data_IF_448617365962
#
_entry.id   IF_448617365962
#
_cell.length_a   1.000
_cell.length_b   1.000
_cell.length_c   1.000
_cell.angle_alpha   90.00
_cell.angle_beta   90.00
_cell.angle_gamma   90.00
#
_symmetry.space_group_name_H-M   'P 1'
#
loop_
_entity.id
_entity.type
_entity.pdbx_description
1 polymer ?
#
# COMPACT_ATOMS: atom_id res chain seq x y z
N UNK A 1 -27.41 12.54 -40.30
CA UNK A 1 -28.04 13.60 -39.84
C UNK A 1 -27.00 14.76 -39.06
N UNK A 2 -27.21 15.97 -40.08
CA UNK A 2 -26.18 17.01 -39.64
C UNK A 2 -26.71 17.48 -38.39
N UNK A 3 -26.81 17.39 -37.57
CA UNK A 3 -27.09 18.35 -36.21
C UNK A 3 -27.20 19.51 -36.00
N UNK A 4 -28.23 20.20 -36.49
CA UNK A 4 -28.59 21.94 -36.89
C UNK A 4 -27.73 22.08 -35.03
N UNK A 5 -27.44 23.54 -35.49
CA UNK A 5 -25.58 24.39 -34.38
C UNK A 5 -27.52 24.68 -33.75
N UNK A 6 -27.46 24.64 -32.23
CA UNK A 6 -28.42 25.03 -31.10
C UNK A 6 -28.02 26.67 -31.28
N UNK A 7 -29.31 27.05 -30.95
CA UNK A 7 -28.97 28.34 -30.83
C UNK A 7 -28.22 29.10 -29.66
N UNK A 8 -27.52 29.88 -30.14
CA UNK A 8 -26.61 30.89 -28.84
C UNK A 8 -27.67 31.53 -27.93
N UNK A 9 -27.06 31.81 -26.73
CA UNK A 9 -27.89 32.52 -26.03
C UNK A 9 -28.27 34.10 -26.34
N UNK A 10 -27.47 34.61 -26.89
CA UNK A 10 -27.61 35.84 -27.83
C UNK A 10 -29.37 35.94 -28.64
N UNK A 11 -29.02 34.92 -29.56
CA UNK A 11 -29.95 34.17 -30.55
C UNK A 11 -31.25 34.20 -29.71
N UNK A 12 -31.50 33.09 -28.64
CA UNK A 12 -32.50 33.51 -27.47
C UNK A 12 -32.88 34.67 -27.05
N UNK A 13 -31.73 35.51 -26.24
CA UNK A 13 -32.43 37.39 -25.92
C UNK A 13 -33.07 37.93 -26.91
N UNK A 14 -32.55 37.79 -28.09
CA UNK A 14 -33.25 38.60 -29.40
C UNK A 14 -34.14 38.09 -29.91
N UNK A 15 -34.31 36.74 -30.41
CA UNK A 15 -35.41 35.88 -30.09
C UNK A 15 -36.84 36.29 -29.19
N UNK A 16 -36.59 36.30 -27.79
CA UNK A 16 -37.10 37.15 -26.83
C UNK A 16 -37.53 37.99 -26.88
N UNK A 17 -36.85 39.17 -27.08
CA UNK A 17 -37.02 40.47 -27.70
C UNK A 17 -38.32 40.77 -28.59
N UNK A 18 -37.94 39.84 -29.47
CA UNK A 18 -38.45 40.17 -30.81
C UNK A 18 -39.93 39.70 -30.42
N UNK A 19 -39.84 38.40 -29.74
CA UNK A 19 -41.51 38.09 -29.68
C UNK A 19 -42.78 38.87 -28.69
N UNK A 20 -41.40 39.77 -27.55
CA UNK A 20 -42.44 40.69 -26.95
C UNK A 20 -42.86 41.74 -27.80
N UNK A 21 -41.84 42.03 -27.79
CA UNK A 21 -41.84 43.22 -29.07
C UNK A 21 -43.19 43.17 -30.10
N UNK A 22 -43.23 41.62 -30.88
CA UNK A 22 -44.85 41.47 -31.73
C UNK A 22 -46.09 41.24 -30.89
N UNK A 23 -46.12 40.60 -29.70
CA UNK A 23 -46.98 40.44 -28.66
C UNK A 23 -47.30 41.83 -28.63
N UNK A 24 -47.01 42.75 -27.99
CA UNK A 24 -46.89 44.04 -27.67
C UNK A 24 -47.93 44.88 -28.78
N UNK A 25 -47.14 44.90 -30.15
CA UNK A 25 -47.69 46.05 -31.42
C UNK A 25 -48.96 45.00 -32.16
N UNK A 26 -48.93 43.74 -31.73
CA UNK A 26 -50.09 43.00 -32.07
C UNK A 26 -51.37 43.40 -30.98
N UNK A 27 -51.16 43.36 -29.92
CA UNK A 27 -52.54 43.86 -28.68
C UNK A 27 -52.61 44.93 -29.30
N UNK A 28 -52.16 46.18 -29.73
CA UNK A 28 -52.47 47.52 -29.98
C UNK A 28 -53.25 47.57 -31.39
N UNK A 29 -53.11 46.72 -32.07
CA UNK A 29 -53.50 46.93 -32.81
C UNK A 29 -55.22 45.75 -32.92
N UNK A 30 -55.20 45.12 -31.67
CA UNK A 30 -56.37 43.93 -31.60
C UNK A 30 -56.16 42.44 -32.35
N UNK A 31 -54.96 42.63 -33.02
CA UNK A 31 -54.51 41.41 -33.47
C UNK A 31 -54.10 40.07 -32.86
N UNK A 32 -55.40 39.25 -32.11
CA UNK A 32 -55.14 38.34 -31.65
C UNK A 32 -54.26 37.08 -31.81
N UNK A 33 -54.80 36.18 -33.08
CA UNK A 33 -53.90 35.19 -33.52
C UNK A 33 -51.99 35.83 -33.48
N UNK A 34 -51.90 36.80 -34.06
CA UNK A 34 -50.27 37.10 -33.81
C UNK A 34 -49.91 37.62 -32.35
N UNK A 35 -50.84 38.15 -31.61
CA UNK A 35 -50.02 38.15 -30.16
C UNK A 35 -50.09 36.67 -29.04
N UNK A 36 -51.04 36.09 -29.59
CA UNK A 36 -50.71 34.70 -28.63
C UNK A 36 -49.60 33.93 -29.58
N UNK A 37 -49.19 33.93 -30.83
CA UNK A 37 -48.14 32.80 -31.39
C UNK A 37 -47.25 33.76 -30.41
N UNK A 38 -46.67 35.20 -30.74
CA UNK A 38 -45.87 35.94 -30.04
C UNK A 38 -45.39 35.41 -28.32
N UNK A 39 -46.66 35.43 -27.62
CA UNK A 39 -46.56 34.42 -26.74
C UNK A 39 -45.88 32.81 -26.56
N UNK A 40 -46.83 32.19 -27.51
CA UNK A 40 -46.22 30.98 -27.46
C UNK A 40 -44.53 31.01 -27.59
N UNK A 41 -44.12 31.40 -28.76
CA UNK A 41 -43.03 32.07 -29.12
C UNK A 41 -41.87 32.30 -27.68
N UNK A 42 -42.41 33.17 -26.58
CA UNK A 42 -41.79 33.59 -25.88
C UNK A 42 -41.40 32.45 -24.71
N UNK A 43 -42.76 31.49 -24.73
CA UNK A 43 -42.84 30.31 -23.48
C UNK A 43 -41.45 29.61 -24.37
N UNK A 44 -41.60 28.70 -25.82
CA UNK A 44 -40.27 27.91 -25.95
C UNK A 44 -38.94 28.69 -26.07
N UNK A 45 -38.78 29.96 -25.91
CA UNK A 45 -37.75 30.74 -25.77
C UNK A 45 -37.17 30.54 -24.21
N UNK A 46 -37.89 30.12 -23.31
CA UNK A 46 -37.83 30.49 -21.90
C UNK A 46 -37.02 28.72 -21.41
N UNK A 47 -38.27 27.97 -22.40
CA UNK A 47 -37.77 26.64 -22.47
C UNK A 47 -36.38 26.29 -22.82
N UNK A 48 -36.50 26.80 -23.89
CA UNK A 48 -34.87 26.33 -24.93
C UNK A 48 -33.88 26.93 -24.05
N UNK A 49 -33.66 28.24 -23.18
CA UNK A 49 -33.04 28.51 -22.42
C UNK A 49 -32.61 27.59 -21.49
N UNK A 50 -33.48 27.28 -20.46
CA UNK A 50 -33.87 26.42 -19.78
C UNK A 50 -32.69 24.81 -19.54
N UNK A 51 -33.32 24.15 -21.21
CA UNK A 51 -32.46 23.01 -21.48
C UNK A 51 -31.03 23.94 -21.76
N UNK A 52 -30.74 24.71 -22.63
CA UNK A 52 -29.42 25.06 -22.90
C UNK A 52 -28.85 24.96 -21.79
N UNK A 53 -29.10 25.49 -20.38
CA UNK A 53 -28.63 26.08 -19.48
C UNK A 53 -28.15 24.65 -18.64
N UNK A 54 -29.08 23.68 -18.55
CA UNK A 54 -28.87 22.45 -17.90
C UNK A 54 -27.88 21.51 -18.72
N UNK A 55 -27.86 21.37 -20.34
CA UNK A 55 -27.17 20.70 -21.19
C UNK A 55 -25.58 21.52 -20.61
N UNK A 56 -25.14 22.42 -20.31
CA UNK A 56 -23.98 23.10 -20.10
C UNK A 56 -23.73 22.99 -18.71
N UNK A 57 -24.63 22.67 -17.75
CA UNK A 57 -24.04 22.53 -16.55
C UNK A 57 -23.52 20.67 -16.51
N UNK A 58 -24.47 19.93 -17.66
CA UNK A 58 -23.78 18.79 -17.52
C UNK A 58 -22.67 18.62 -18.77
N UNK A 59 -22.26 19.89 -19.28
CA UNK A 59 -21.43 19.49 -20.34
C UNK A 59 -19.88 19.52 -19.17
N UNK A 60 -20.31 20.79 -18.23
CA UNK A 60 -19.46 21.19 -17.32
C UNK A 60 -18.84 20.08 -16.55
N UNK A 61 -19.87 19.86 -15.93
CA UNK A 61 -19.63 18.58 -15.18
C UNK A 61 -19.04 17.32 -15.62
N UNK A 62 -19.76 16.91 -16.56
CA UNK A 62 -18.64 15.56 -17.46
C UNK A 62 -17.22 15.96 -17.79
N UNK A 63 -16.64 17.39 -18.48
CA UNK A 63 -15.86 17.67 -18.35
C UNK A 63 -14.76 17.82 -16.69
N UNK A 64 -15.05 17.91 -15.83
CA UNK A 64 -14.76 17.34 -14.44
C UNK A 64 -14.70 16.54 -14.22
N UNK A 65 -15.19 15.22 -14.45
CA UNK A 65 -15.66 14.08 -14.58
C UNK A 65 -14.26 13.02 -14.99
N UNK A 66 -14.34 13.63 -16.51
CA UNK A 66 -13.04 13.20 -17.64
C UNK A 66 -12.02 13.31 -16.81
N UNK A 67 -11.53 15.13 -16.39
CA UNK A 67 -10.42 15.27 -16.00
C UNK A 67 -10.14 14.30 -14.48
N UNK A 68 -10.85 14.40 -13.84
CA UNK A 68 -10.75 13.25 -12.68
C UNK A 68 -10.75 11.58 -13.37
N UNK A 69 -11.19 11.11 -13.72
CA UNK A 69 -10.64 9.78 -14.69
C UNK A 69 -9.47 10.08 -14.81
N UNK A 70 -8.83 10.88 -15.84
CA UNK A 70 -7.83 11.19 -16.09
C UNK A 70 -6.45 11.03 -15.59
N UNK A 71 -6.53 11.64 -13.95
CA UNK A 71 -5.65 12.13 -13.21
C UNK A 71 -5.53 10.56 -12.03
N UNK A 72 -6.49 9.86 -12.08
CA UNK A 72 -6.48 8.16 -11.59
C UNK A 72 -6.29 7.46 -12.25
N UNK A 73 -6.45 7.39 -13.83
CA UNK A 73 -5.21 6.93 -14.40
C UNK A 73 -3.46 7.15 -14.27
N UNK A 74 -3.63 8.31 -14.46
CA UNK A 74 -2.05 8.57 -14.20
C UNK A 74 -1.69 8.12 -13.21
N UNK A 75 -2.50 8.35 -12.01
CA UNK A 75 -1.59 7.89 -10.22
C UNK A 75 -1.80 6.29 -10.56
N UNK A 76 -2.31 5.43 -11.17
CA UNK A 76 -2.39 4.25 -11.15
C UNK A 76 -1.23 3.50 -12.24
N UNK A 77 -0.16 4.27 -12.93
CA UNK A 77 0.18 4.15 -14.00
C UNK A 77 -0.17 3.59 -15.48
N UNK A 78 -1.48 3.68 -15.75
CA UNK A 78 -2.43 3.16 -16.45
C UNK A 78 -2.80 4.25 -17.30
N UNK A 79 -2.75 3.92 -19.06
CA UNK A 79 -2.85 5.23 -19.64
C UNK A 79 -4.49 5.30 -19.88
N UNK A 80 -4.88 6.20 -20.09
CA UNK A 80 -6.07 6.97 -20.07
C UNK A 80 -7.27 6.21 -21.16
N UNK A 81 -6.72 5.56 -21.83
CA UNK A 81 -7.63 4.74 -22.79
C UNK A 81 -7.87 3.43 -22.22
N UNK A 82 -7.33 3.06 -21.05
CA UNK A 82 -7.66 1.83 -20.50
C UNK A 82 -9.13 1.33 -20.15
N UNK A 83 -9.41 0.54 -20.19
CA UNK A 83 -11.43 0.14 -19.78
C UNK A 83 -11.33 0.58 -18.29
N UNK A 84 -12.41 1.15 -18.04
CA UNK A 84 -13.01 1.88 -17.29
C UNK A 84 -12.41 0.46 -15.56
N UNK A 85 -13.04 -0.80 -16.05
CA UNK A 85 -13.36 -1.62 -15.11
C UNK A 85 -11.70 -2.16 -14.61
N UNK A 86 -10.66 -1.98 -15.35
CA UNK A 86 -9.44 -1.99 -14.86
C UNK A 86 -9.01 -1.15 -13.33
N UNK A 87 -9.52 -0.04 -13.56
CA UNK A 87 -9.23 0.76 -12.14
C UNK A 87 -9.34 0.21 -11.06
N UNK A 88 -11.06 -0.36 -11.40
CA UNK A 88 -11.56 -0.98 -10.00
C UNK A 88 -10.98 -2.14 -9.39
N UNK A 89 -10.95 -2.70 -10.76
CA UNK A 89 -9.72 -4.21 -10.07
C UNK A 89 -8.26 -3.64 -9.72
N UNK A 90 -7.92 -2.75 -10.67
CA UNK A 90 -6.53 -2.01 -10.04
C UNK A 90 -6.55 -1.44 -8.60
N UNK A 91 -7.32 -0.83 -8.31
CA UNK A 91 -7.64 -0.54 -6.90
C UNK A 91 -8.23 -1.82 -6.10
N UNK A 92 -8.75 -2.50 -6.34
CA UNK A 92 -8.80 -3.68 -5.53
C UNK A 92 -7.80 -4.36 -5.13
N UNK A 93 -6.53 -4.62 -6.32
CA UNK A 93 -5.28 -5.48 -6.37
C UNK A 93 -4.47 -4.34 -5.04
N UNK A 94 -4.74 -2.95 -5.40
CA UNK A 94 -4.24 -2.34 -4.22
C UNK A 94 -4.21 -2.19 -2.80
N UNK A 95 -5.64 -2.24 -2.51
CA UNK A 95 -6.29 -2.72 -1.46
C UNK A 95 -6.10 -3.62 -0.79
N UNK A 96 -5.71 -5.01 -1.65
CA UNK A 96 -5.39 -6.33 -1.46
C UNK A 96 -3.90 -6.35 -0.73
N UNK A 97 -2.99 -5.52 -1.54
CA UNK A 97 -1.95 -5.49 -1.24
C UNK A 97 -1.52 -5.22 -0.22
N UNK A 98 -2.09 -3.81 -0.06
CA UNK A 98 -1.98 -2.95 1.86
C UNK A 98 -2.49 -3.73 2.96
N UNK A 99 -3.84 -4.21 2.51
CA UNK A 99 -3.87 -5.49 3.61
C UNK A 99 -3.14 -6.72 4.23
N UNK A 100 -2.83 -7.17 2.82
CA UNK A 100 -1.76 -8.16 2.86
C UNK A 100 -0.46 -8.07 3.75
N UNK A 101 0.39 -6.60 3.17
CA UNK A 101 1.37 -5.82 4.02
C UNK A 101 1.35 -5.54 5.53
N UNK A 102 0.23 -4.91 5.39
CA UNK A 102 -0.64 -4.61 7.01
C UNK A 102 -0.14 -6.03 8.08
N UNK A 103 -1.21 -7.12 7.17
CA UNK A 103 -1.28 -8.62 8.27
C UNK A 103 0.32 -9.08 8.22
N UNK A 104 1.37 -9.18 7.41
CA UNK A 104 2.48 -9.45 7.90
C UNK A 104 3.54 -8.30 8.77
N UNK A 105 3.57 -7.02 8.63
CA UNK A 105 3.65 -6.03 9.72
C UNK A 105 3.45 -6.30 10.76
N UNK A 106 2.03 -6.47 10.58
CA UNK A 106 1.52 -6.88 12.39
C UNK A 106 1.67 -8.44 12.57
N UNK A 107 1.83 -9.53 12.33
CA UNK A 107 1.94 -10.66 12.49
C UNK A 107 3.68 -11.02 13.42
N UNK A 108 4.63 -10.26 11.99
CA UNK A 108 6.62 -10.15 11.95
C UNK A 108 7.09 -9.02 12.99
N UNK A 109 6.46 -7.80 12.94
CA UNK A 109 6.95 -6.64 12.76
C UNK A 109 6.94 -5.75 14.22
N UNK A 110 5.30 -5.81 14.67
CA UNK A 110 4.68 -5.31 15.57
C UNK A 110 4.58 -5.86 16.64
N UNK A 111 5.02 -4.59 17.80
CA UNK A 111 5.55 -5.17 19.38
C UNK A 111 5.23 -4.28 20.22
N UNK A 112 4.61 -5.15 21.64
CA UNK A 112 4.30 -4.12 22.31
C UNK A 112 5.36 -3.41 23.17
N UNK A 113 5.36 -2.10 23.39
CA UNK A 113 6.11 -1.25 24.00
C UNK A 113 5.61 -0.53 25.03
N UNK A 114 6.29 0.23 26.27
CA UNK A 114 5.85 1.17 27.20
C UNK A 114 5.14 2.01 26.94
N UNK A 115 3.95 2.31 26.97
CA UNK A 115 2.82 3.76 27.07
C UNK A 115 4.07 5.10 27.34
N UNK A 116 4.44 5.60 26.57
CA UNK A 116 5.12 6.88 27.07
C UNK A 116 3.63 7.98 27.78
N UNK A 117 2.66 7.87 27.08
CA UNK A 117 1.62 8.92 27.70
C UNK A 117 1.09 7.93 29.26
N UNK A 118 1.19 6.93 29.28
CA UNK A 118 0.20 6.04 30.73
C UNK A 118 1.46 4.91 31.64
N UNK A 119 1.67 5.42 32.34
CA UNK A 119 3.01 4.70 33.26
C UNK A 119 2.29 3.26 33.63
N UNK A 120 2.77 2.03 33.24
CA UNK A 120 2.66 0.86 33.18
C UNK A 120 1.47 0.00 31.99
N UNK A 121 1.09 0.90 31.17
CA UNK A 121 0.45 0.65 30.46
C UNK A 121 1.52 0.47 29.28
N UNK A 122 0.72 -0.57 27.90
CA UNK A 122 2.18 -0.71 26.84
C UNK A 122 0.85 -0.98 25.67
N UNK A 123 1.33 -0.43 25.00
CA UNK A 123 0.75 -0.64 23.35
C UNK A 123 1.63 -0.80 22.02
N UNK A 124 0.81 -1.50 21.27
CA UNK A 124 1.20 -1.98 19.89
C UNK A 124 1.73 -1.45 18.83
N UNK A 125 3.19 -1.41 18.74
CA UNK A 125 3.81 -0.69 17.76
C UNK A 125 4.71 -1.28 16.60
N UNK A 126 4.01 -0.80 14.94
CA UNK A 126 4.66 -1.11 14.13
C UNK A 126 5.81 -0.11 13.50
N UNK A 127 7.50 -0.59 13.80
CA UNK A 127 8.40 0.47 12.69
C UNK A 127 7.62 0.75 11.82
N UNK A 128 7.06 0.10 11.00
CA UNK A 128 6.71 0.22 9.55
C UNK A 128 5.27 0.63 9.65
N UNK A 129 5.52 2.39 8.74
CA UNK A 129 4.31 2.60 9.07
C UNK A 129 3.84 3.83 7.52
N UNK A 130 2.99 3.99 7.55
CA UNK A 130 1.87 4.43 6.23
C UNK A 130 2.62 5.75 6.26
N UNK A 131 2.83 6.28 5.10
CA UNK A 131 3.55 7.64 4.71
C UNK A 131 5.32 7.72 4.51
N UNK A 132 5.70 6.78 4.55
CA UNK A 132 7.23 6.66 4.78
C UNK A 132 7.59 6.59 3.61
N UNK A 133 8.85 6.98 2.72
CA UNK A 133 9.01 6.65 1.49
C UNK A 133 9.56 5.74 1.54
N UNK A 134 10.04 5.06 0.02
CA UNK A 134 10.40 3.73 0.08
C UNK A 134 11.89 3.35 0.43
N UNK A 135 12.49 4.35 0.48
CA UNK A 135 13.83 4.26 1.14
C UNK A 135 13.85 3.86 2.83
N UNK A 136 13.19 4.86 2.90
CA UNK A 136 12.80 4.80 4.96
C UNK A 136 12.13 3.82 4.95
N UNK A 137 11.06 3.18 4.45
CA UNK A 137 10.58 1.76 4.43
C UNK A 137 11.14 1.11 4.85
N UNK A 138 12.08 0.62 3.84
CA UNK A 138 13.19 -0.10 3.12
C UNK A 138 14.06 -0.44 4.29
N UNK A 139 14.63 0.44 4.75
CA UNK A 139 15.68 0.99 5.85
C UNK A 139 15.25 0.32 6.87
N UNK A 140 13.99 0.68 7.23
CA UNK A 140 13.40 0.53 8.90
C UNK A 140 13.02 -1.34 8.42
N UNK A 141 12.51 -1.65 7.56
CA UNK A 141 12.67 -3.47 7.19
C UNK A 141 13.78 -4.06 7.84
N UNK A 142 14.78 -3.52 6.99
CA UNK A 142 16.39 -4.03 7.25
C UNK A 142 16.42 -4.25 8.43
N UNK A 143 16.26 -3.43 9.16
CA UNK A 143 16.23 -3.67 10.90
C UNK A 143 15.35 -4.52 10.95
N UNK A 144 14.30 -4.82 11.21
CA UNK A 144 13.72 -5.75 11.46
C UNK A 144 13.46 -6.83 11.13
N UNK A 145 14.60 -6.91 10.24
CA UNK A 145 14.62 -8.46 9.48
C UNK A 145 16.18 -9.21 10.50
N UNK A 146 17.11 -7.47 10.58
CA UNK A 146 18.48 -8.17 11.54
C UNK A 146 18.08 -8.50 13.16
N UNK A 147 16.66 -8.01 13.19
CA UNK A 147 15.68 -8.50 14.81
C UNK A 147 15.83 -9.67 14.70
N UNK A 148 15.03 -10.10 13.95
CA UNK A 148 14.60 -11.62 13.38
C UNK A 148 15.35 -12.58 13.37
N UNK A 149 16.46 -11.88 12.38
CA UNK A 149 17.72 -13.40 12.52
C UNK A 149 18.72 -13.43 13.82
N UNK A 150 18.80 -12.21 14.68
CA UNK A 150 19.56 -12.37 15.95
C UNK A 150 18.50 -13.21 16.36
N UNK A 151 17.27 -13.19 16.64
CA UNK A 151 16.41 -13.90 17.41
C UNK A 151 16.57 -15.03 16.88
N UNK A 152 16.46 -15.77 15.85
CA UNK A 152 17.06 -16.60 15.36
C UNK A 152 18.20 -17.48 15.53
N UNK A 153 19.12 -16.70 15.55
CA UNK A 153 20.37 -17.01 15.80
C UNK A 153 20.71 -17.44 17.57
N UNK A 154 20.04 -16.89 18.55
CA UNK A 154 19.84 -16.73 19.86
C UNK A 154 19.08 -18.63 20.02
N UNK A 155 17.89 -18.60 19.71
CA UNK A 155 17.40 -19.67 19.36
C UNK A 155 18.36 -21.44 19.03
N UNK A 156 18.91 -20.93 17.70
CA UNK A 156 20.07 -21.87 17.22
C UNK A 156 20.74 -22.18 18.78
N UNK A 157 21.35 -21.43 19.24
CA UNK A 157 22.74 -21.57 20.24
C UNK A 157 21.77 -22.14 21.35
N UNK A 158 20.82 -21.84 22.03
CA UNK A 158 19.76 -22.33 22.69
C UNK A 158 19.42 -24.11 22.66
N UNK A 159 19.31 -24.10 21.05
CA UNK A 159 19.40 -25.42 20.65
C UNK A 159 20.18 -26.68 20.61
N UNK A 160 22.06 -25.88 20.28
CA UNK A 160 23.10 -26.59 20.21
C UNK A 160 23.41 -26.98 21.61
N UNK A 161 23.15 -25.94 22.41
CA UNK A 161 23.10 -26.45 24.08
C UNK A 161 22.51 -27.19 24.95
N UNK A 162 21.16 -27.55 24.51
CA UNK A 162 20.18 -28.13 25.19
C UNK A 162 20.35 -29.72 24.15
N UNK A 163 21.06 -29.87 22.89
CA UNK A 163 21.35 -31.31 22.12
C UNK A 163 22.84 -31.55 22.81
N UNK A 164 23.79 -30.62 23.09
CA UNK A 164 24.85 -31.09 23.64
C UNK A 164 24.75 -31.61 25.01
N UNK A 165 24.48 -30.95 25.78
CA UNK A 165 23.72 -31.38 27.59
C UNK A 165 23.18 -33.10 27.51
N UNK A 166 21.85 -33.01 26.06
CA UNK A 166 21.21 -34.21 26.05
C UNK A 166 22.06 -35.23 25.36
N UNK A 167 23.31 -34.85 24.73
CA UNK A 167 23.79 -36.58 24.41
C UNK A 167 24.85 -36.48 25.32
N UNK A 168 24.83 -35.84 26.11
CA UNK A 168 26.36 -35.92 27.63
C UNK A 168 25.02 -36.91 28.62
N UNK A 169 23.90 -36.72 28.78
CA UNK A 169 23.02 -37.12 29.80
C UNK A 169 22.77 -38.66 29.43
N UNK A 170 22.71 -38.50 27.66
CA UNK A 170 22.28 -40.01 27.14
C UNK A 170 24.04 -41.01 27.51
N UNK A 171 25.28 -40.69 27.45
CA UNK A 171 26.73 -40.90 27.58
C UNK A 171 27.23 -41.41 26.25
N UNK A 172 26.45 -39.95 24.76
CA UNK A 172 27.53 -40.43 23.97
C UNK A 172 28.74 -39.38 23.78
N UNK A 173 28.82 -38.92 24.96
CA UNK A 173 29.95 -37.37 25.29
C UNK A 173 30.22 -38.02 26.46
N UNK A 174 31.38 -38.89 26.43
CA UNK A 174 32.59 -39.37 27.67
C UNK A 174 33.09 -37.99 28.32
N UNK A 175 32.48 -36.78 29.15
CA UNK A 175 33.42 -35.99 29.84
C UNK A 175 32.56 -36.04 31.22
N UNK A 176 33.28 -35.20 31.89
CA UNK A 176 32.76 -34.77 33.49
C UNK A 176 31.42 -33.79 33.51
N UNK A 177 30.84 -33.96 34.16
CA UNK A 177 29.48 -32.52 33.74
C UNK A 177 29.96 -31.45 34.52
N UNK A 178 31.22 -31.43 35.04
CA UNK A 178 31.61 -29.79 35.19
C UNK A 178 31.71 -29.36 33.69
N UNK A 179 32.79 -30.34 32.70
CA UNK A 179 32.62 -29.81 31.46
C UNK A 179 31.65 -29.54 30.71
N UNK A 180 31.05 -30.50 30.70
CA UNK A 180 29.24 -30.11 29.97
C UNK A 180 28.42 -29.19 30.27
N UNK A 181 28.99 -28.53 31.16
CA UNK A 181 28.27 -27.79 32.14
C UNK A 181 28.85 -26.02 31.76
N UNK A 182 29.96 -26.28 31.39
CA UNK A 182 31.20 -25.38 31.38
C UNK A 182 30.83 -24.76 29.59
N UNK A 183 30.60 -26.42 28.57
CA UNK A 183 30.68 -25.73 27.59
C UNK A 183 29.26 -25.32 27.22
N UNK A 184 28.04 -25.62 27.80
CA UNK A 184 26.95 -25.31 27.34
C UNK A 184 26.28 -23.82 27.97
N UNK A 185 27.50 -23.38 29.01
CA UNK A 185 27.16 -22.01 29.05
C UNK A 185 28.16 -21.25 28.47
N UNK A 186 28.98 -21.26 28.16
CA UNK A 186 29.89 -21.13 27.36
C UNK A 186 29.07 -21.01 25.30
N UNK A 187 28.43 -21.76 25.25
CA UNK A 187 27.07 -21.65 24.10
C UNK A 187 25.98 -20.38 24.16
N UNK A 188 25.54 -20.90 25.44
CA UNK A 188 24.02 -19.49 25.62
C UNK A 188 25.23 -17.99 26.05
N UNK A 189 26.22 -17.93 26.78
CA UNK A 189 26.43 -16.85 26.55
C UNK A 189 27.31 -16.29 25.40
N UNK A 190 27.16 -17.04 24.30
CA UNK A 190 27.69 -16.24 23.28
C UNK A 190 26.73 -16.00 22.44
N UNK A 191 24.87 -15.69 23.03
CA UNK A 191 24.04 -15.15 22.77
C UNK A 191 24.22 -13.61 22.76
N UNK A 192 24.81 -13.28 23.80
CA UNK A 192 25.06 -11.81 24.24
C UNK A 192 25.91 -11.08 23.32
N UNK A 193 26.97 -11.93 22.36
CA UNK A 193 27.37 -11.19 21.45
C UNK A 193 26.99 -11.53 20.09
N UNK A 194 26.10 -12.20 19.84
CA UNK A 194 25.95 -12.33 18.70
C UNK A 194 24.86 -11.07 17.43
N UNK A 195 24.87 -10.15 18.23
CA UNK A 195 24.12 -9.04 17.46
C UNK A 195 25.51 -7.84 16.98
N UNK A 196 26.57 -8.28 17.56
CA UNK A 196 27.84 -7.48 17.13
C UNK A 196 29.00 -8.52 15.83
N UNK A 197 28.34 -10.23 15.84
CA UNK A 197 29.39 -11.27 15.56
C UNK A 197 29.63 -10.57 14.30
N UNK A 198 30.85 -10.80 13.42
CA UNK A 198 31.34 -10.80 12.13
C UNK A 198 30.18 -11.50 11.26
N UNK A 199 30.06 -11.17 10.13
CA UNK A 199 29.53 -12.02 9.25
C UNK A 199 29.51 -13.32 9.15
N UNK A 200 31.29 -13.57 8.90
CA UNK A 200 31.52 -15.19 9.02
C UNK A 200 31.18 -16.35 10.10
N UNK A 201 31.32 -15.75 10.96
CA UNK A 201 30.97 -16.28 12.59
C UNK A 201 29.75 -16.87 12.76
N UNK A 202 29.05 -16.65 11.53
CA UNK A 202 28.05 -17.87 11.50
C UNK A 202 28.09 -18.98 10.05
N UNK A 203 29.05 -18.68 9.87
CA UNK A 203 29.54 -19.96 8.40
C UNK A 203 30.15 -20.83 8.94
N UNK A 204 30.17 -22.13 8.56
CA UNK A 204 30.33 -23.33 8.65
C UNK A 204 31.89 -24.02 8.71
N UNK A 205 32.60 -23.07 7.96
CA UNK A 205 33.89 -23.03 7.70
C UNK A 205 34.66 -23.23 8.14
N UNK A 206 34.97 -22.59 9.75
CA UNK A 206 35.92 -23.45 11.02
C UNK A 206 35.53 -25.03 11.36
N UNK A 207 33.80 -25.06 11.32
CA UNK A 207 34.00 -26.91 12.12
C UNK A 207 34.27 -27.41 10.60
N UNK A 208 34.04 -27.62 9.41
CA UNK A 208 34.24 -28.19 8.64
C UNK A 208 35.99 -28.82 8.24
N UNK A 209 36.31 -27.25 8.61
CA UNK A 209 38.05 -27.45 8.58
C UNK A 209 38.56 -28.24 9.68
N UNK A 210 38.08 -28.14 11.07
CA UNK A 210 38.47 -28.84 12.10
C UNK A 210 38.10 -30.85 11.87
N UNK A 211 36.57 -31.00 11.21
CA UNK A 211 36.30 -32.14 11.37
C UNK A 211 37.10 -32.30 9.98
N UNK A 212 37.48 -32.13 8.87
CA UNK A 212 38.42 -32.76 7.82
C UNK A 212 40.03 -33.28 8.94
N UNK A 213 40.90 -32.22 9.53
CA UNK A 213 41.50 -32.52 10.61
C UNK A 213 41.38 -33.58 11.32
N UNK A 214 40.10 -33.86 11.85
CA UNK A 214 40.11 -34.95 12.65
C UNK A 214 40.28 -36.04 11.73
N UNK A 215 39.12 -36.08 11.00
CA UNK A 215 39.35 -37.00 9.92
C UNK A 215 40.34 -37.66 9.24
N UNK A 216 41.37 -36.81 9.07
CA UNK A 216 42.86 -36.91 8.58
C UNK A 216 43.54 -38.01 9.78
N UNK A 217 43.40 -37.28 10.71
CA UNK A 217 44.28 -37.71 12.32
C UNK A 217 43.67 -39.56 12.60
N UNK A 218 42.81 -39.56 12.46
CA UNK A 218 42.01 -40.92 12.94
C UNK A 218 41.98 -41.98 11.42
N UNK A 219 42.60 -41.54 10.25
CA UNK A 219 43.11 -42.38 9.06
C UNK A 219 44.49 -42.97 9.65
N UNK A 220 45.12 -41.65 9.82
CA UNK A 220 46.84 -42.07 10.30
C UNK A 220 46.69 -43.04 11.66
N UNK A 221 46.20 -42.65 12.58
CA UNK A 221 45.95 -43.80 13.56
C UNK A 221 46.17 -44.91 13.33
N UNK A 222 44.57 -45.15 12.50
CA UNK A 222 44.30 -46.75 12.13
C UNK A 222 45.05 -47.34 10.92
N UNK A 223 46.47 -46.85 10.37
CA UNK A 223 47.27 -47.09 9.72
C UNK A 223 48.13 -47.17 10.15
N UNK A 224 48.33 -47.33 11.73
CA UNK A 224 49.57 -47.26 12.97
C UNK A 224 49.62 -48.90 13.27
#
# INVERSE_FOLDING_TARGET
MTANKPMTGEQLDELMTIAVNMQRDSEKVSDRPAAMFAYAVQVAVLELRKVRNEAAALAAENAGLKAFKTAVYQQMGAGCEAPEFSITEGLRNLRRFADTLHAIEREFFTKEVPDEEYEGETVEECPLTWGMSVEQYVAEFRKCLAEVRAQAHKEGAHFVANRMLAAWEAGFIDDTAKNAADIARMILTSTEFMADAPEGDFDRSFADGVLEDIAVQLRKEAAQ
#
